data_IF_816486629500
#
_entry.id   IF_816486629500
#
_cell.length_a   1.000
_cell.length_b   1.000
_cell.length_c   1.000
_cell.angle_alpha   90.00
_cell.angle_beta   90.00
_cell.angle_gamma   90.00
#
_symmetry.space_group_name_H-M   'P 1'
#
loop_
_entity.id
_entity.type
_entity.pdbx_description
1 polymer ?
#
# COMPACT_ATOMS: atom_id res chain seq x y z
N UNK A 1 -14.00 48.87 -63.00
CA UNK A 1 -14.38 49.49 -61.04
C UNK A 1 -15.46 49.20 -60.30
N UNK A 2 -15.18 47.45 -60.15
CA UNK A 2 -16.33 47.19 -59.30
C UNK A 2 -15.63 45.93 -57.85
N UNK A 3 -15.22 46.76 -57.24
CA UNK A 3 -15.22 46.21 -55.97
C UNK A 3 -15.39 46.38 -54.58
N UNK A 4 -16.86 46.85 -54.35
CA UNK A 4 -17.08 46.97 -53.26
C UNK A 4 -18.42 46.74 -52.71
N UNK A 5 -19.44 46.11 -52.95
CA UNK A 5 -20.36 45.27 -52.68
C UNK A 5 -20.11 43.86 -52.15
N UNK A 6 -19.24 43.11 -52.90
CA UNK A 6 -18.89 42.16 -52.07
C UNK A 6 -18.21 42.05 -50.46
N UNK A 7 -17.44 42.76 -50.42
CA UNK A 7 -16.88 43.24 -49.02
C UNK A 7 -18.01 43.51 -47.92
N UNK A 8 -19.36 44.42 -48.42
CA UNK A 8 -19.88 44.78 -47.46
C UNK A 8 -20.68 42.91 -46.80
N UNK A 9 -21.00 42.34 -47.96
CA UNK A 9 -21.40 41.07 -47.87
C UNK A 9 -20.76 40.26 -46.69
N UNK A 10 -19.48 40.08 -47.27
CA UNK A 10 -18.24 39.26 -46.06
C UNK A 10 -18.21 39.75 -44.89
N UNK A 11 -18.60 41.09 -44.65
CA UNK A 11 -18.11 41.44 -43.21
C UNK A 11 -19.72 41.07 -42.00
N UNK A 12 -20.82 41.59 -43.38
CA UNK A 12 -22.03 41.19 -42.41
C UNK A 12 -21.93 39.52 -41.98
N UNK A 13 -21.91 38.64 -42.67
CA UNK A 13 -21.56 37.14 -42.55
C UNK A 13 -20.98 36.83 -41.68
N UNK A 14 -19.64 37.57 -41.30
CA UNK A 14 -18.83 37.54 -40.10
C UNK A 14 -19.31 37.84 -38.46
N UNK A 15 -20.26 38.78 -38.85
CA UNK A 15 -21.19 39.63 -37.52
C UNK A 15 -21.52 38.86 -36.72
N UNK A 16 -22.75 37.93 -38.07
CA UNK A 16 -23.54 36.63 -37.02
C UNK A 16 -23.17 35.71 -36.82
N UNK A 17 -21.73 35.42 -37.34
CA UNK A 17 -21.17 34.22 -36.81
C UNK A 17 -20.79 34.33 -35.41
N UNK A 18 -20.37 35.76 -34.97
CA UNK A 18 -19.45 36.01 -33.61
C UNK A 18 -20.69 35.89 -32.80
N UNK A 19 -22.22 36.21 -32.97
CA UNK A 19 -23.19 35.98 -32.04
C UNK A 19 -23.50 34.54 -31.66
N UNK A 20 -23.22 33.50 -32.14
CA UNK A 20 -23.25 32.43 -32.02
C UNK A 20 -22.27 31.83 -31.03
N UNK A 21 -21.26 32.55 -30.54
CA UNK A 21 -19.75 31.98 -30.06
C UNK A 21 -19.71 32.42 -28.51
N UNK A 22 -20.85 32.95 -27.92
CA UNK A 22 -21.12 33.65 -26.76
C UNK A 22 -22.04 33.44 -25.72
N UNK A 23 -22.68 31.45 -25.60
CA UNK A 23 -22.74 31.58 -24.83
C UNK A 23 -22.84 29.97 -24.25
N UNK A 24 -21.66 29.14 -23.52
CA UNK A 24 -21.31 28.31 -22.85
C UNK A 24 -21.68 28.85 -21.59
N UNK A 25 -22.97 29.10 -21.17
CA UNK A 25 -22.81 29.37 -19.55
C UNK A 25 -22.30 28.24 -18.85
N UNK A 26 -21.10 28.59 -18.48
CA UNK A 26 -20.00 27.36 -17.73
C UNK A 26 -20.72 27.23 -16.26
N UNK A 27 -21.67 27.00 -16.44
CA UNK A 27 -22.36 26.43 -15.07
C UNK A 27 -21.20 26.04 -14.02
N UNK A 28 -21.26 27.34 -13.43
CA UNK A 28 -20.49 27.02 -11.67
C UNK A 28 -20.98 25.69 -10.75
N UNK A 29 -20.27 24.65 -10.85
CA UNK A 29 -20.13 23.86 -9.69
C UNK A 29 -21.25 24.26 -8.77
N UNK A 30 -22.52 23.34 -8.52
CA UNK A 30 -22.79 23.58 -7.07
C UNK A 30 -21.87 23.77 -5.73
N UNK A 31 -21.82 25.03 -5.05
CA UNK A 31 -21.17 24.96 -3.73
C UNK A 31 -21.92 23.48 -3.10
N UNK A 32 -20.53 23.48 -2.45
CA UNK A 32 -20.84 21.89 -1.50
C UNK A 32 -20.73 20.44 -2.29
N UNK A 33 -20.35 20.46 -3.29
CA UNK A 33 -20.14 18.83 -4.12
C UNK A 33 -18.41 18.37 -3.48
N UNK A 34 -18.38 17.24 -3.13
CA UNK A 34 -17.51 15.92 -3.29
C UNK A 34 -16.21 16.56 -4.27
N UNK A 35 -15.41 16.74 -3.98
CA UNK A 35 -13.96 16.85 -5.24
C UNK A 35 -12.53 15.89 -5.01
N UNK A 36 -12.96 15.58 -5.87
CA UNK A 36 -11.34 14.32 -6.57
C UNK A 36 -9.92 14.53 -6.38
N UNK A 37 -9.45 14.58 -5.06
CA UNK A 37 -8.75 14.66 -4.50
C UNK A 37 -7.27 13.33 -5.12
N UNK A 38 -6.13 13.69 -5.81
CA UNK A 38 -4.87 12.22 -6.37
C UNK A 38 -4.08 12.68 -5.49
N UNK A 39 -3.20 11.93 -4.49
CA UNK A 39 -1.78 11.57 -4.19
C UNK A 39 -0.75 11.31 -5.77
N UNK A 40 -0.11 12.36 -5.75
CA UNK A 40 1.19 11.24 -6.82
C UNK A 40 2.48 11.12 -5.59
N UNK A 41 2.95 9.78 -6.02
CA UNK A 41 4.52 10.38 -4.97
C UNK A 41 5.46 9.84 -5.56
N UNK A 42 6.45 10.57 -5.42
CA UNK A 42 7.96 10.30 -5.93
C UNK A 42 8.74 9.68 -4.64
N UNK A 43 9.66 8.62 -5.04
CA UNK A 43 10.38 8.19 -4.09
C UNK A 43 11.63 9.25 -3.88
N UNK A 44 12.17 9.27 -2.94
CA UNK A 44 13.19 9.89 -2.11
C UNK A 44 14.43 8.75 -2.45
N UNK A 45 15.72 8.96 -3.79
CA UNK A 45 16.77 8.32 -3.75
C UNK A 45 17.95 8.71 -3.00
N UNK A 46 17.79 9.43 -2.29
CA UNK A 46 18.71 9.94 -1.27
C UNK A 46 19.07 8.88 -0.25
N UNK A 47 20.39 8.23 -0.72
CA UNK A 47 20.68 7.08 0.31
C UNK A 47 20.35 6.09 0.02
N UNK A 48 20.38 5.56 -0.87
CA UNK A 48 19.66 4.35 -1.85
C UNK A 48 20.11 2.73 -1.09
N UNK A 49 19.44 1.59 -0.38
CA UNK A 49 19.89 0.51 0.22
C UNK A 49 19.20 -0.17 -1.22
N UNK A 50 20.30 -0.98 -1.38
CA UNK A 50 20.03 -1.48 -2.88
C UNK A 50 19.15 -3.26 -2.03
N UNK A 51 18.21 -2.82 -2.31
CA UNK A 51 16.87 -4.28 -2.08
C UNK A 51 16.03 -3.95 -2.94
N UNK A 52 15.58 -5.68 -3.56
CA UNK A 52 13.93 -5.68 -4.12
C UNK A 52 13.08 -5.04 -3.59
N UNK A 53 12.46 -4.18 -4.25
CA UNK A 53 11.31 -3.22 -3.75
C UNK A 53 10.13 -3.54 -4.21
N UNK A 54 9.20 -4.13 -3.36
CA UNK A 54 7.70 -5.03 -4.02
C UNK A 54 7.29 -3.42 -4.47
N UNK A 55 6.18 -3.68 -5.43
CA UNK A 55 5.41 -3.22 -6.27
C UNK A 55 4.13 -2.27 -4.70
N UNK A 56 3.72 -1.39 -4.34
CA UNK A 56 2.40 -0.75 -4.07
C UNK A 56 1.49 -1.38 -4.95
N UNK A 57 0.47 -1.93 -3.80
CA UNK A 57 -0.79 -2.22 -4.36
C UNK A 57 -2.05 -1.12 -3.91
N UNK A 58 -1.69 -0.98 -2.54
CA UNK A 58 -2.34 0.34 -2.52
C UNK A 58 -1.78 1.58 -1.34
N UNK A 59 -2.70 2.13 -1.00
CA UNK A 59 -1.93 3.40 -0.05
C UNK A 59 -3.42 3.75 1.02
N UNK A 60 -2.15 3.64 2.03
CA UNK A 60 -3.07 4.15 3.05
C UNK A 60 -2.80 5.99 3.33
N UNK A 61 -3.79 6.79 3.70
CA UNK A 61 -4.13 8.36 3.64
C UNK A 61 -4.87 8.52 5.00
N UNK A 62 -3.98 9.01 5.97
CA UNK A 62 -4.65 9.93 6.86
C UNK A 62 -5.04 11.24 6.87
N UNK A 63 -5.96 11.75 6.77
CA UNK A 63 -6.28 12.93 7.16
C UNK A 63 -6.94 13.41 8.32
N UNK A 64 -5.88 14.26 8.92
CA UNK A 64 -6.75 14.34 10.55
C UNK A 64 -6.94 12.99 11.29
N UNK A 65 -8.31 12.71 11.98
CA UNK A 65 -8.62 11.29 12.17
C UNK A 65 -9.25 10.00 11.48
N UNK A 66 -9.01 10.80 9.93
CA UNK A 66 -9.82 9.50 8.91
C UNK A 66 -8.51 8.94 8.55
N UNK A 67 -9.05 8.08 8.13
CA UNK A 67 -7.95 7.15 7.44
C UNK A 67 -8.84 6.45 5.98
N UNK A 68 -8.11 6.57 4.57
CA UNK A 68 -8.44 5.85 3.61
C UNK A 68 -7.39 4.87 3.44
N UNK A 69 -8.04 3.67 2.81
CA UNK A 69 -7.77 2.87 2.11
C UNK A 69 -8.02 2.72 0.73
N UNK A 70 -7.28 3.12 -0.31
CA UNK A 70 -7.14 3.60 -1.68
C UNK A 70 -6.28 2.65 -2.98
N UNK A 71 -6.33 2.32 -3.91
CA UNK A 71 -5.52 1.46 -4.75
C UNK A 71 -4.65 2.27 -5.42
N UNK A 72 -2.79 1.98 -6.11
CA UNK A 72 -2.77 2.57 -6.68
C UNK A 72 -2.23 2.14 -7.97
N UNK A 73 -2.03 2.84 -9.16
CA UNK A 73 -1.46 2.63 -9.99
C UNK A 73 0.11 3.40 -10.40
N UNK A 74 1.07 2.85 -11.31
CA UNK A 74 2.38 2.69 -11.47
C UNK A 74 2.12 4.20 -13.17
N UNK A 75 2.78 5.27 -13.15
CA UNK A 75 2.40 5.85 -14.52
C UNK A 75 3.96 6.59 -14.29
N UNK A 76 4.59 6.14 -15.54
CA UNK A 76 6.07 6.63 -15.80
C UNK A 76 7.00 6.64 -14.47
N UNK A 77 6.90 5.89 -13.40
CA UNK A 77 8.09 5.43 -12.30
C UNK A 77 7.20 6.76 -11.24
N UNK A 78 6.30 7.23 -11.59
CA UNK A 78 5.41 7.64 -10.34
C UNK A 78 4.49 6.83 -9.74
N UNK A 79 3.79 6.78 -8.28
CA UNK A 79 2.56 5.93 -8.19
C UNK A 79 1.41 7.32 -7.89
N UNK A 80 0.78 6.81 -7.95
CA UNK A 80 -0.61 7.38 -7.99
C UNK A 80 -1.77 6.84 -7.52
N UNK A 81 -2.54 7.45 -6.27
CA UNK A 81 -3.56 6.79 -5.84
C UNK A 81 -4.56 7.42 -6.75
N UNK A 82 -6.00 6.17 -6.89
CA UNK A 82 -6.96 6.28 -7.13
C UNK A 82 -7.79 7.61 -6.28
N UNK A 83 -8.70 7.96 -7.09
CA UNK A 83 -9.59 9.43 -6.55
C UNK A 83 -10.03 9.06 -4.87
N UNK A 84 -10.05 10.27 -4.46
CA UNK A 84 -11.19 10.26 -2.82
C UNK A 84 -11.27 11.26 -3.00
N UNK A 85 -12.73 11.44 -2.49
CA UNK A 85 -13.67 12.36 -2.93
C UNK A 85 -13.59 13.10 -1.09
N UNK A 86 -13.61 14.29 -1.38
CA UNK A 86 -13.46 15.38 0.16
C UNK A 86 -14.35 16.31 -0.40
N UNK A 87 -14.56 17.17 0.55
CA UNK A 87 -15.70 18.17 1.02
C UNK A 87 -14.51 19.34 0.54
N UNK A 88 -14.65 20.98 -0.23
CA UNK A 88 -13.82 22.03 -0.08
C UNK A 88 -13.69 22.52 1.33
N UNK A 89 -12.15 22.59 1.39
CA UNK A 89 -11.41 22.48 2.92
C UNK A 89 -10.25 22.32 3.25
N UNK A 90 -9.85 22.99 4.32
CA UNK A 90 -8.02 22.67 4.64
C UNK A 90 -8.19 21.56 5.14
N UNK A 91 -7.27 20.38 4.52
CA UNK A 91 -6.55 19.37 5.33
C UNK A 91 -5.56 19.10 5.63
N UNK A 92 -5.08 18.56 6.71
CA UNK A 92 -3.83 17.82 7.49
C UNK A 92 -3.40 16.42 7.07
N UNK A 93 -2.77 16.66 6.26
CA UNK A 93 -1.96 14.44 5.82
C UNK A 93 -0.65 14.40 7.16
N UNK A 94 -1.61 13.49 7.51
CA UNK A 94 -0.98 13.16 8.81
C UNK A 94 -0.38 11.83 8.27
N UNK A 95 -0.64 11.37 7.96
CA UNK A 95 0.22 9.62 7.17
C UNK A 95 -0.30 9.20 5.62
N UNK A 96 0.93 9.06 5.28
CA UNK A 96 1.03 8.31 3.79
C UNK A 96 1.52 6.53 3.80
N UNK A 97 1.17 6.26 3.26
CA UNK A 97 2.08 4.91 3.10
C UNK A 97 1.61 3.89 2.32
N UNK A 98 2.67 3.81 1.52
CA UNK A 98 2.23 2.92 0.37
C UNK A 98 2.43 1.42 0.67
N UNK A 99 1.68 0.67 0.41
CA UNK A 99 1.69 -0.86 1.04
C UNK A 99 1.41 -2.12 -0.20
N UNK A 100 2.33 -3.25 -0.41
CA UNK A 100 1.98 -4.11 -1.14
C UNK A 100 0.89 -4.99 -0.01
N UNK A 101 0.07 -5.35 -1.06
CA UNK A 101 -0.99 -6.52 -0.60
C UNK A 101 -0.77 -8.15 -0.53
N UNK A 102 0.67 -8.12 -0.59
CA UNK A 102 1.56 -9.93 -0.50
C UNK A 102 0.58 -10.37 -1.70
N UNK A 103 0.04 -11.29 -0.67
CA UNK A 103 -0.54 -12.95 -1.96
C UNK A 103 -2.11 -12.87 -2.05
N UNK A 104 -2.65 -11.83 -1.15
CA UNK A 104 -4.32 -11.96 -1.28
C UNK A 104 -4.59 -10.41 -1.06
N UNK A 105 -5.46 -10.43 -2.23
CA UNK A 105 -6.41 -9.03 -1.97
C UNK A 105 -7.46 -9.01 -1.21
N UNK A 106 -7.67 -9.42 0.03
CA UNK A 106 -8.75 -9.69 0.83
C UNK A 106 -8.15 -9.88 2.07
N UNK A 107 -6.96 -10.66 2.38
CA UNK A 107 -6.43 -10.74 3.43
C UNK A 107 -5.35 -10.16 4.11
N UNK A 108 -5.38 -9.16 5.24
CA UNK A 108 -4.25 -8.36 5.45
C UNK A 108 -2.72 -8.69 6.11
N UNK A 109 -3.26 -10.11 6.67
CA UNK A 109 -2.49 -10.17 7.63
C UNK A 109 -0.55 -10.72 6.95
N UNK A 110 -0.52 -10.58 5.69
CA UNK A 110 0.79 -10.28 5.15
C UNK A 110 1.23 -9.26 4.60
N UNK A 111 0.30 -8.00 4.86
CA UNK A 111 0.39 -6.62 4.13
C UNK A 111 1.70 -5.63 4.30
N UNK A 112 2.60 -5.32 3.66
CA UNK A 112 3.96 -5.11 4.16
C UNK A 112 3.97 -3.78 3.42
N UNK A 113 4.24 -2.51 4.26
CA UNK A 113 4.57 -1.53 4.35
C UNK A 113 6.03 -1.44 3.12
N UNK A 114 5.76 -0.55 1.88
CA UNK A 114 6.86 -0.54 0.88
C UNK A 114 7.39 1.26 0.77
N UNK A 115 6.56 2.23 1.37
CA UNK A 115 7.51 3.41 1.38
C UNK A 115 6.08 4.17 2.13
N UNK A 116 7.01 4.81 3.14
CA UNK A 116 6.18 5.98 3.77
C UNK A 116 7.10 7.20 3.86
N UNK A 117 5.49 8.44 3.84
CA UNK A 117 5.94 10.04 4.83
C UNK A 117 6.60 9.46 6.04
N UNK A 118 7.54 10.46 6.65
CA UNK A 118 8.18 10.55 7.90
C UNK A 118 7.52 11.70 8.32
N UNK A 119 7.13 11.18 10.16
CA UNK A 119 6.49 12.65 10.45
C UNK A 119 7.15 13.51 10.52
N UNK A 120 6.64 14.56 10.85
CA UNK A 120 7.76 15.87 11.13
C UNK A 120 8.08 15.66 12.57
N UNK A 121 9.46 16.16 12.41
CA UNK A 121 10.09 15.78 13.81
C UNK A 121 10.71 14.66 13.85
N UNK A 122 10.60 13.96 12.73
CA UNK A 122 11.37 12.05 13.03
C UNK A 122 12.66 12.50 12.39
N UNK A 123 13.49 11.49 12.74
CA UNK A 123 14.70 11.20 12.19
C UNK A 123 14.72 11.09 10.43
N UNK A 124 13.82 11.18 10.06
CA UNK A 124 13.56 10.72 8.63
C UNK A 124 13.18 12.07 7.99
N UNK A 125 12.49 12.66 8.74
CA UNK A 125 12.03 14.33 8.50
C UNK A 125 12.97 14.85 7.04
N UNK A 126 13.77 14.79 7.91
CA UNK A 126 14.97 15.65 7.14
C UNK A 126 15.38 15.20 5.87
N UNK A 127 15.09 13.88 4.97
CA UNK A 127 14.84 13.48 3.98
C UNK A 127 13.91 13.82 3.08
N UNK A 128 13.23 14.43 3.46
CA UNK A 128 11.80 14.66 2.57
C UNK A 128 11.49 16.09 2.49
N UNK A 129 11.09 16.98 1.55
CA UNK A 129 10.60 18.75 1.97
C UNK A 129 9.76 18.73 2.91
N UNK A 130 8.60 17.96 2.49
CA UNK A 130 7.16 17.95 3.56
C UNK A 130 6.99 16.98 4.32
N UNK A 131 7.41 16.70 5.38
CA UNK A 131 7.02 15.64 6.26
C UNK A 131 5.94 15.55 6.39
N UNK A 132 5.43 14.42 6.97
CA UNK A 132 3.69 14.51 7.73
C UNK A 132 3.29 15.77 8.31
N UNK A 133 2.34 15.89 8.12
CA UNK A 133 1.44 17.37 9.43
C UNK A 133 1.48 18.68 8.37
N UNK A 134 1.73 18.46 6.96
CA UNK A 134 1.05 19.86 6.15
C UNK A 134 -0.06 19.47 5.66
N UNK A 135 -0.66 20.65 5.57
CA UNK A 135 -1.99 21.28 5.20
C UNK A 135 -1.79 21.24 3.94
N UNK A 136 -2.97 21.30 3.31
CA UNK A 136 -3.24 21.83 1.87
C UNK A 136 -4.85 22.13 1.84
N UNK A 137 -5.13 22.71 0.95
CA UNK A 137 -6.80 23.26 0.42
C UNK A 137 -7.28 22.17 -0.95
N UNK A 138 -8.76 22.10 -0.38
CA UNK A 138 -9.19 21.28 -1.62
C UNK A 138 -10.02 22.53 -1.90
N UNK A 139 -9.89 23.14 -3.15
CA UNK A 139 -11.01 24.36 -4.05
C UNK A 139 -12.53 23.68 -4.53
N UNK A 140 -13.02 24.60 -4.47
CA UNK A 140 -14.24 24.20 -5.34
C UNK A 140 -14.32 24.03 -6.74
N UNK A 141 -13.23 23.85 -7.88
CA UNK A 141 -13.33 24.21 -9.24
C UNK A 141 -12.85 22.98 -9.59
N UNK A 142 -11.53 22.11 -8.95
CA UNK A 142 -10.54 21.26 -10.09
C UNK A 142 -10.20 20.38 -9.14
N UNK A 143 -9.78 19.21 -9.94
CA UNK A 143 -9.50 17.95 -9.38
C UNK A 143 -7.74 18.31 -9.01
N UNK A 144 -7.75 18.14 -7.52
CA UNK A 144 -6.50 18.37 -6.99
C UNK A 144 -5.25 17.08 -6.85
N UNK A 145 -4.34 17.52 -7.82
CA UNK A 145 -3.13 16.34 -7.34
C UNK A 145 -2.41 16.58 -6.37
N UNK A 146 -1.82 15.81 -5.62
CA UNK A 146 -1.61 16.22 -3.90
C UNK A 146 0.19 15.72 -4.27
N UNK A 147 1.40 16.29 -4.34
CA UNK A 147 2.88 15.57 -4.24
C UNK A 147 3.15 15.18 -2.85
N UNK A 148 3.70 13.63 -2.87
CA UNK A 148 4.09 13.17 -1.79
C UNK A 148 5.33 12.89 -2.27
N UNK A 149 6.45 13.05 -0.82
CA UNK A 149 7.79 12.28 -0.91
C UNK A 149 7.84 11.82 -0.28
N UNK A 150 8.37 10.36 -0.42
CA UNK A 150 8.48 9.07 0.52
C UNK A 150 9.61 8.29 0.79
N UNK A 151 9.80 7.60 1.60
CA UNK A 151 10.80 7.04 2.21
C UNK A 151 11.22 5.61 1.60
N UNK A 152 11.55 4.74 1.40
CA UNK A 152 11.82 3.61 1.23
C UNK A 152 11.91 2.93 2.70
N UNK A 153 10.69 1.95 3.30
CA UNK A 153 10.34 1.56 4.04
C UNK A 153 11.41 0.21 4.66
N UNK A 154 12.52 0.26 5.73
CA UNK A 154 12.79 -0.86 6.58
C UNK A 154 12.54 -1.35 7.50
N UNK A 155 12.12 -2.50 8.08
CA UNK A 155 11.70 -2.70 8.82
C UNK A 155 12.47 -3.03 9.91
N UNK A 156 13.91 -2.68 10.04
CA UNK A 156 15.26 -2.21 11.27
C UNK A 156 14.86 -0.91 11.87
N UNK A 157 14.44 -0.30 11.07
CA UNK A 157 14.34 1.34 11.04
C UNK A 157 12.89 1.90 11.36
N UNK A 158 12.23 1.40 11.53
CA UNK A 158 10.85 1.44 11.42
C UNK A 158 10.53 2.73 12.18
N UNK A 159 10.89 2.52 13.47
CA UNK A 159 11.12 3.97 14.66
C UNK A 159 11.17 5.12 14.06
N UNK A 160 12.22 5.68 13.54
CA UNK A 160 12.47 7.03 12.86
C UNK A 160 12.17 7.41 11.71
N UNK A 161 10.45 6.89 11.54
CA UNK A 161 9.84 7.63 10.66
C UNK A 161 8.58 8.36 11.60
N UNK A 162 8.78 8.44 13.05
CA UNK A 162 8.22 8.99 13.61
C UNK A 162 6.89 8.55 14.31
N UNK A 163 6.21 7.21 13.54
CA UNK A 163 5.13 6.70 13.95
C UNK A 163 4.67 5.43 14.22
N UNK A 164 4.15 4.96 14.92
CA UNK A 164 4.11 3.44 15.28
C UNK A 164 3.66 2.62 13.70
N UNK A 165 4.51 1.48 13.66
CA UNK A 165 3.98 0.48 12.38
C UNK A 165 3.83 -0.60 12.91
N UNK A 166 2.26 -1.24 12.99
CA UNK A 166 1.76 -2.34 13.47
C UNK A 166 2.90 -3.61 12.26
N UNK A 167 4.00 -3.60 13.04
CA UNK A 167 4.78 -4.88 12.16
C UNK A 167 4.45 -5.60 13.11
N UNK A 168 3.58 -6.87 12.48
CA UNK A 168 3.84 -7.93 13.43
C UNK A 168 5.39 -8.68 12.97
N UNK A 169 6.71 -8.79 14.31
CA UNK A 169 7.25 -9.39 13.82
C UNK A 169 7.26 -10.74 13.34
N UNK A 170 7.98 -10.75 12.22
CA UNK A 170 7.85 -12.09 11.58
C UNK A 170 9.32 -12.79 11.69
N UNK A 171 9.08 -13.98 13.14
CA UNK A 171 10.62 -14.48 13.25
C UNK A 171 10.24 -15.80 12.37
N UNK A 172 10.99 -15.48 11.24
CA UNK A 172 11.25 -16.69 10.33
C UNK A 172 12.27 -17.42 11.10
N UNK A 173 11.88 -18.64 11.97
CA UNK A 173 11.98 -20.10 12.24
C UNK A 173 12.91 -20.53 11.15
N UNK A 174 13.98 -20.23 10.66
CA UNK A 174 14.75 -21.63 9.71
C UNK A 174 14.71 -22.84 10.24
N UNK A 175 15.46 -23.05 10.79
CA UNK A 175 15.26 -24.63 11.47
C UNK A 175 15.00 -24.87 13.05
N UNK A 176 13.92 -25.80 13.52
CA UNK A 176 14.02 -26.59 14.54
C UNK A 176 14.47 -28.06 14.82
N UNK A 177 14.77 -28.11 16.00
CA UNK A 177 15.23 -28.94 16.74
C UNK A 177 14.28 -29.86 17.52
N UNK A 178 13.81 -31.06 16.46
CA UNK A 178 12.68 -31.45 17.78
C UNK A 178 13.30 -32.88 17.93
N UNK A 179 13.47 -32.99 19.45
CA UNK A 179 13.86 -34.26 20.30
C UNK A 179 13.20 -34.57 21.54
N UNK A 180 12.87 -35.84 21.36
CA UNK A 180 12.39 -36.44 22.36
C UNK A 180 12.51 -37.87 22.81
N UNK A 181 12.38 -38.34 24.02
CA UNK A 181 12.17 -39.70 24.58
C UNK A 181 10.43 -40.45 24.35
N UNK A 182 10.27 -41.67 23.92
CA UNK A 182 9.37 -42.50 24.37
C UNK A 182 9.46 -43.17 25.01
N UNK A 183 8.39 -43.31 25.87
CA UNK A 183 8.42 -44.01 27.32
C UNK A 183 6.78 -44.31 27.57
N UNK A 184 6.48 -45.66 26.78
CA UNK A 184 5.33 -46.35 27.23
C UNK A 184 5.13 -46.63 28.35
N UNK A 185 3.48 -46.61 28.64
CA UNK A 185 3.49 -47.19 29.86
C UNK A 185 3.20 -48.88 29.99
N UNK A 186 2.58 -49.48 28.34
CA UNK A 186 3.45 -50.27 28.10
C UNK A 186 3.90 -50.84 26.62
N UNK A 187 4.67 -51.51 26.69
CA UNK A 187 5.47 -51.30 25.28
C UNK A 187 4.90 -52.82 24.67
N UNK A 188 4.18 -53.62 24.94
CA UNK A 188 3.50 -54.57 24.13
C UNK A 188 2.28 -54.00 23.39
N UNK A 189 1.41 -52.87 24.17
CA UNK A 189 0.71 -52.18 23.04
C UNK A 189 1.42 -51.25 21.40
N UNK A 190 3.13 -51.62 21.40
CA UNK A 190 3.23 -51.06 20.30
C UNK A 190 3.74 -52.17 19.43
N UNK A 191 3.45 -53.26 19.52
CA UNK A 191 3.67 -54.43 18.63
C UNK A 191 2.96 -53.87 17.21
N UNK A 192 3.54 -54.20 16.49
CA UNK A 192 3.44 -54.11 14.54
C UNK A 192 3.72 -52.24 13.74
N UNK A 193 4.37 -51.66 15.61
CA UNK A 193 4.56 -50.27 15.00
C UNK A 193 5.93 -50.12 14.53
N UNK A 194 5.77 -48.89 14.16
CA UNK A 194 7.60 -48.09 14.26
C UNK A 194 8.34 -48.31 15.14
N UNK A 195 7.73 -48.68 15.65
CA UNK A 195 9.32 -48.47 17.29
C UNK A 195 9.98 -50.17 17.14
N UNK A 196 9.10 -51.26 16.65
CA UNK A 196 9.21 -52.43 16.92
C UNK A 196 9.90 -52.68 15.80
N UNK A 197 10.33 -51.95 14.41
CA UNK A 197 11.00 -52.30 13.23
C UNK A 197 12.24 -51.28 13.37
N UNK A 198 12.57 -50.86 14.78
CA UNK A 198 14.13 -50.64 15.12
C UNK A 198 15.28 -51.78 15.14
N UNK A 199 16.15 -51.57 15.07
CA UNK A 199 17.32 -52.68 15.01
C UNK A 199 17.11 -53.54 16.62
N UNK A 200 16.93 -52.97 17.40
CA UNK A 200 16.72 -53.13 19.04
C UNK A 200 15.51 -53.84 19.04
N UNK A 201 14.35 -53.58 18.62
CA UNK A 201 12.56 -53.97 18.81
C UNK A 201 12.36 -52.87 19.52
N UNK A 202 11.46 -52.95 20.45
CA UNK A 202 10.52 -52.08 21.47
C UNK A 202 11.58 -52.12 22.82
N UNK A 203 11.84 -51.29 23.23
CA UNK A 203 12.82 -50.86 24.45
C UNK A 203 12.18 -49.32 24.79
N UNK A 204 12.03 -49.47 26.50
CA UNK A 204 12.03 -48.51 26.88
C UNK A 204 12.90 -47.30 26.54
N UNK A 205 12.44 -45.64 26.99
CA UNK A 205 13.45 -44.85 26.26
C UNK A 205 13.42 -44.51 25.00
N UNK A 206 13.29 -45.14 23.82
CA UNK A 206 13.54 -45.18 22.49
C UNK A 206 13.37 -43.42 22.12
N UNK A 207 13.81 -43.51 21.00
CA UNK A 207 13.96 -42.03 20.65
C UNK A 207 12.66 -41.67 19.74
N UNK A 208 11.72 -40.81 19.75
CA UNK A 208 10.38 -40.31 19.50
C UNK A 208 10.46 -40.23 17.95
N UNK A 209 9.77 -40.88 17.91
CA UNK A 209 9.47 -40.94 16.03
C UNK A 209 8.10 -39.50 16.06
N UNK A 210 8.64 -38.16 15.49
CA UNK A 210 7.91 -37.68 14.93
C UNK A 210 7.09 -37.38 13.86
N UNK A 211 5.86 -37.20 13.42
CA UNK A 211 5.62 -36.31 12.05
C UNK A 211 5.06 -34.89 11.97
N UNK A 212 5.39 -34.27 11.43
CA UNK A 212 5.19 -32.74 11.03
C UNK A 212 4.83 -32.44 10.07
N UNK A 213 3.35 -31.90 10.24
CA UNK A 213 2.03 -31.50 9.50
C UNK A 213 2.00 -30.02 9.40
N UNK A 214 2.01 -29.80 8.17
CA UNK A 214 2.43 -28.23 7.90
C UNK A 214 0.74 -27.74 7.25
N UNK A 215 0.16 -26.47 8.13
CA UNK A 215 -1.01 -25.94 7.29
C UNK A 215 -0.88 -24.35 7.39
N UNK A 216 -1.50 -24.16 6.31
CA UNK A 216 -1.67 -22.41 5.58
C UNK A 216 -3.11 -22.45 5.38
N UNK A 217 -3.34 -21.41 6.55
CA UNK A 217 -5.29 -21.09 6.54
C UNK A 217 -6.21 -22.42 6.45
N UNK A 218 -5.71 -23.27 7.14
CA UNK A 218 -6.74 -24.31 7.47
C UNK A 218 -5.99 -25.43 6.38
N UNK A 219 -5.93 -25.58 5.01
CA UNK A 219 -5.26 -26.29 4.49
C UNK A 219 -3.96 -26.90 4.58
N UNK A 220 -3.75 -28.40 4.34
CA UNK A 220 -2.74 -28.88 4.42
C UNK A 220 -1.65 -28.94 3.23
N UNK A 221 -0.33 -28.34 3.79
CA UNK A 221 0.64 -27.66 2.94
C UNK A 221 1.91 -29.42 2.74
N UNK A 222 2.25 -29.84 3.56
CA UNK A 222 3.65 -30.64 3.27
C UNK A 222 3.26 -31.38 4.79
N UNK A 223 4.00 -32.56 4.58
CA UNK A 223 4.48 -33.33 6.01
C UNK A 223 6.17 -33.35 6.39
N UNK A 224 6.53 -34.05 7.20
CA UNK A 224 8.40 -34.13 7.53
C UNK A 224 8.30 -35.38 8.33
N UNK A 225 8.91 -36.47 7.84
CA UNK A 225 8.93 -37.35 8.93
C UNK A 225 10.40 -38.09 9.59
#
# INVERSE_FOLDING_TARGET
MKPLRTIRHILSLLAVLLIFVSCTKQELPAAGQKKTVVFSSSAVKKGQFKTTVLSPDYAIIGLGDRTFKVPVYSLSGSVYTTAIKLDPGNYKLTRFILMNAGSSATDSTDDVPVYALPEAGSDYAAFVSRPAGFSFNVGSLEKKDIPVEVLLFNPVDYQKFGFGFSVLPHTTIRQQFLAGKFFPADLQAYTGSLYQSRANGLQPGMPAVFRIDVYRNGQFVKSYS
#
